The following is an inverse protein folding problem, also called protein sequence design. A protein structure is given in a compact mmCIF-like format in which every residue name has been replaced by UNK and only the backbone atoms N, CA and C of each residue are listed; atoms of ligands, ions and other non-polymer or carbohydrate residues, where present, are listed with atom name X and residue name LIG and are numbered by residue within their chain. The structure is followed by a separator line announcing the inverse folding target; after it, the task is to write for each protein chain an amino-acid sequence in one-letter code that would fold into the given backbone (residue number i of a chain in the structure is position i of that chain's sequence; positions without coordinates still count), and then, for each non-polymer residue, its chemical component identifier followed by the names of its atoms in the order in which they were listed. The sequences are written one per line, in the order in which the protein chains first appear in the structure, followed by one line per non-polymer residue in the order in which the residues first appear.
data_IF_567060725504
#
_entry.id   IF_567060725504
#
_cell.length_a   1.000
_cell.length_b   1.000
_cell.length_c   1.000
_cell.angle_alpha   90.00
_cell.angle_beta   90.00
_cell.angle_gamma   90.00
#
_symmetry.space_group_name_H-M   'P 1'
#
loop_
_entity.id
_entity.type
_entity.pdbx_description
1 polymer ?
#
# COMPACT_ATOMS: atom_id res chain seq x y z
N UNK A 1 11.61 -0.57 17.17
CA UNK A 1 10.42 -0.23 16.50
C UNK A 1 9.73 -1.08 15.87
N UNK A 2 9.96 -1.92 15.43
CA UNK A 2 9.19 -2.56 14.21
C UNK A 2 8.08 -4.12 15.37
N UNK A 3 8.73 -3.99 15.91
CA UNK A 3 8.31 -4.93 17.28
C UNK A 3 6.80 -4.51 18.08
N UNK A 4 6.88 -2.67 18.19
CA UNK A 4 6.89 -1.73 18.59
C UNK A 4 5.51 -2.20 17.71
N UNK A 5 5.27 -1.60 16.72
CA UNK A 5 4.16 -1.81 15.46
C UNK A 5 3.46 -3.27 15.69
N UNK A 6 3.83 -4.00 15.46
CA UNK A 6 3.48 -5.14 16.03
C UNK A 6 2.57 -5.54 16.86
N UNK A 7 3.18 -5.07 18.26
CA UNK A 7 2.42 -5.29 19.74
C UNK A 7 1.01 -4.13 19.28
N UNK A 8 1.21 -2.40 19.19
CA UNK A 8 0.06 -2.18 18.65
C UNK A 8 -0.87 -2.31 17.91
N UNK A 9 -0.52 -2.41 16.69
CA UNK A 9 -1.37 -3.00 15.84
C UNK A 9 -1.95 -4.45 16.33
N UNK A 10 -1.71 -5.27 17.26
CA UNK A 10 -2.50 -5.98 17.38
C UNK A 10 -3.34 -6.00 18.59
N UNK A 11 -3.34 -5.18 19.39
CA UNK A 11 -4.25 -4.37 20.40
C UNK A 11 -5.31 -3.41 20.07
N UNK A 12 -4.71 -2.82 18.78
CA UNK A 12 -5.90 -1.80 17.72
C UNK A 12 -6.74 -3.17 17.30
N UNK A 13 -5.88 -4.16 16.82
CA UNK A 13 -6.92 -5.14 15.90
C UNK A 13 -7.89 -5.73 16.88
N UNK A 14 -7.24 -6.43 17.81
CA UNK A 14 -8.50 -7.21 18.72
C UNK A 14 -9.74 -6.24 18.95
N UNK A 15 -9.50 -5.03 18.67
CA UNK A 15 -10.88 -3.87 19.26
C UNK A 15 -11.54 -3.76 17.65
N UNK A 16 -11.00 -3.88 16.89
CA UNK A 16 -11.52 -3.35 15.57
C UNK A 16 -11.28 -4.36 14.82
N UNK A 17 -10.82 -5.34 14.58
CA UNK A 17 -11.35 -6.26 13.90
C UNK A 17 -10.35 -5.59 12.13
N UNK A 18 -9.30 -5.15 12.05
CA UNK A 18 -8.55 -4.41 11.47
C UNK A 18 -8.13 -5.53 10.48
N UNK A 19 -7.63 -6.91 11.00
CA UNK A 19 -6.97 -7.93 10.15
C UNK A 19 -7.63 -9.15 10.27
N UNK A 20 -7.42 -10.03 9.36
CA UNK A 20 -7.93 -11.89 9.82
C UNK A 20 -6.76 -12.05 11.04
N UNK A 21 -5.69 -11.78 10.58
CA UNK A 21 -4.38 -12.18 10.87
C UNK A 21 -3.83 -11.60 12.48
N UNK A 22 -4.58 -12.38 13.89
CA UNK A 22 -4.19 -12.56 15.12
C UNK A 22 -2.90 -12.62 16.33
N UNK A 23 -1.61 -13.15 15.68
CA UNK A 23 -1.03 -13.22 16.24
C UNK A 23 0.67 -12.46 15.69
N UNK A 24 2.10 -12.43 16.77
CA UNK A 24 3.05 -11.38 16.56
C UNK A 24 3.91 -11.90 14.97
N UNK A 25 3.74 -13.52 14.80
CA UNK A 25 4.79 -14.13 14.16
C UNK A 25 3.51 -13.55 12.50
N UNK A 26 2.11 -13.72 12.51
CA UNK A 26 1.77 -13.45 11.08
C UNK A 26 1.30 -12.09 10.75
N UNK A 27 1.31 -11.36 11.95
CA UNK A 27 1.52 -9.55 11.62
C UNK A 27 3.09 -9.49 10.83
N UNK A 28 4.17 -9.79 11.42
CA UNK A 28 5.60 -9.82 11.11
C UNK A 28 5.79 -10.23 10.14
N UNK A 29 5.29 -11.28 9.39
CA UNK A 29 5.65 -12.15 8.13
C UNK A 29 4.16 -11.47 6.99
N UNK A 30 2.88 -11.51 7.08
CA UNK A 30 1.97 -11.30 5.91
C UNK A 30 1.52 -10.19 6.19
N UNK A 31 2.33 -9.03 6.90
CA UNK A 31 1.78 -7.43 6.92
C UNK A 31 3.34 -6.72 6.51
N UNK A 32 4.44 -6.84 7.80
CA UNK A 32 4.92 -6.05 8.28
C UNK A 32 6.31 -5.92 6.90
N UNK A 33 6.95 -7.74 7.03
CA UNK A 33 7.56 -7.98 5.88
C UNK A 33 7.09 -7.90 4.25
N UNK A 34 6.06 -8.29 4.04
CA UNK A 34 5.38 -8.34 2.96
C UNK A 34 5.07 -6.64 2.48
N UNK A 35 5.16 -5.57 3.48
CA UNK A 35 4.97 -4.19 2.81
C UNK A 35 6.37 -4.02 2.42
N UNK A 36 7.16 -4.56 3.48
CA UNK A 36 9.03 -3.99 3.26
C UNK A 36 9.24 -4.59 1.75
N UNK A 37 8.56 -5.35 1.08
CA UNK A 37 9.12 -6.04 -0.33
C UNK A 37 8.90 -4.83 -1.14
N UNK A 38 7.78 -3.46 -1.23
CA UNK A 38 7.95 -3.09 -2.07
C UNK A 38 9.49 -1.57 -2.33
N UNK A 39 9.92 -1.99 -0.94
CA UNK A 39 11.60 -0.82 -0.78
C UNK A 39 12.52 -1.39 -1.52
N UNK A 40 12.30 -2.54 -2.47
CA UNK A 40 13.09 -3.47 -3.57
C UNK A 40 12.99 -3.00 -5.09
N UNK A 41 11.78 -2.08 -5.26
CA UNK A 41 11.40 -1.57 -6.25
C UNK A 41 12.32 -0.50 -6.78
N UNK A 42 12.94 -0.05 -5.37
CA UNK A 42 13.85 1.46 -5.68
C UNK A 42 12.92 3.21 -5.72
N UNK A 43 11.80 2.90 -5.49
CA UNK A 43 10.92 3.88 -5.80
C UNK A 43 10.97 5.08 -4.74
N UNK A 44 10.62 4.45 -3.48
CA UNK A 44 10.75 5.48 -2.05
C UNK A 44 11.67 5.70 -2.05
N UNK A 45 11.99 7.05 -2.67
CA UNK A 45 13.64 8.02 -2.68
C UNK A 45 12.63 9.35 -1.79
N UNK A 46 14.08 10.27 -1.50
CA UNK A 46 13.51 11.17 -0.17
C UNK A 46 12.88 12.46 -1.53
N UNK A 47 11.87 13.35 -0.84
CA UNK A 47 10.73 14.18 -1.26
C UNK A 47 9.55 13.40 -2.05
N UNK A 48 9.66 12.43 -2.08
CA UNK A 48 8.39 11.94 -2.77
C UNK A 48 6.89 12.13 -1.82
N UNK A 49 5.97 12.16 -2.61
CA UNK A 49 4.48 11.91 -2.16
C UNK A 49 3.80 10.25 -2.39
N UNK A 50 3.12 9.67 -1.69
CA UNK A 50 2.91 8.04 -1.58
C UNK A 50 1.66 8.69 -1.41
N UNK A 51 0.43 7.96 -2.13
CA UNK A 51 -0.80 7.69 -1.48
C UNK A 51 -1.02 6.11 -1.35
N UNK A 52 -1.54 5.34 -0.12
CA UNK A 52 -1.67 4.29 -0.29
C UNK A 52 -3.19 4.48 -0.10
N UNK A 53 -3.54 3.34 -1.25
CA UNK A 53 -4.87 3.54 -1.55
C UNK A 53 -5.73 2.05 -0.57
N UNK A 54 -6.66 2.35 0.32
CA UNK A 54 -7.77 1.53 0.65
C UNK A 54 -6.37 0.96 2.14
N UNK A 55 -5.89 1.93 2.52
CA UNK A 55 -4.79 1.49 3.74
C UNK A 55 -5.03 0.12 4.70
N UNK A 56 -6.64 0.31 4.95
CA UNK A 56 -7.48 -0.77 6.08
C UNK A 56 -6.63 -0.48 7.41
N UNK A 57 -5.65 -1.83 7.90
CA UNK A 57 -5.06 -2.08 8.76
C UNK A 57 -3.29 -1.24 8.95
N UNK A 58 -3.25 -0.21 7.99
CA UNK A 58 -1.90 0.72 7.78
C UNK A 58 -0.95 0.04 7.04
N UNK A 59 -0.84 -1.12 6.43
CA UNK A 59 0.13 -1.90 5.80
C UNK A 59 -0.47 -1.64 4.33
N UNK A 60 0.36 -1.24 3.29
CA UNK A 60 1.93 -0.74 3.48
C UNK A 60 2.10 0.12 4.49
N UNK A 61 1.43 1.12 4.25
CA UNK A 61 1.59 2.82 4.92
C UNK A 61 2.55 2.66 5.88
N UNK A 62 2.08 2.24 6.96
CA UNK A 62 3.17 2.49 8.28
C UNK A 62 4.22 2.00 7.86
N UNK A 63 4.82 0.32 7.58
CA UNK A 63 5.82 0.25 7.69
C UNK A 63 6.87 0.86 6.74
N UNK A 64 6.33 1.75 5.48
CA UNK A 64 7.07 2.23 4.70
C UNK A 64 7.59 3.58 5.61
N UNK A 65 6.54 4.51 5.38
CA UNK A 65 6.47 5.82 6.60
C UNK A 65 7.67 5.42 7.32
N UNK A 66 7.81 4.32 8.53
CA UNK A 66 8.64 4.08 9.36
C UNK A 66 10.34 3.99 8.62
N UNK A 67 10.17 3.69 7.66
CA UNK A 67 11.23 2.97 6.59
C UNK A 67 11.98 4.56 5.67
N UNK A 68 11.02 5.00 5.55
CA UNK A 68 11.12 6.16 4.82
C UNK A 68 11.19 7.75 5.10
N UNK A 69 11.75 8.19 5.85
CA UNK A 69 11.29 9.52 6.95
C UNK A 69 11.27 10.45 6.07
N UNK A 70 12.18 10.61 4.78
CA UNK A 70 12.08 11.60 4.12
C UNK A 70 10.76 11.81 2.81
N UNK A 71 10.16 10.77 2.83
CA UNK A 71 9.07 10.70 2.13
C UNK A 71 7.63 10.43 2.73
N UNK A 72 6.85 11.73 2.22
CA UNK A 72 5.33 11.93 2.62
C UNK A 72 4.30 10.45 1.90
N UNK A 73 3.27 10.23 2.96
CA UNK A 73 2.58 9.30 2.84
C UNK A 73 1.20 9.72 3.27
N UNK A 74 0.21 9.77 2.50
CA UNK A 74 -0.96 9.32 2.86
C UNK A 74 -1.99 8.29 2.48
N UNK A 75 -2.47 8.07 3.55
CA UNK A 75 -3.14 6.63 4.17
C UNK A 75 -4.61 7.24 3.57
N UNK A 76 -5.39 6.02 2.57
CA UNK A 76 -6.81 6.72 2.33
C UNK A 76 -7.32 5.04 2.36
N UNK A 77 -8.52 5.71 3.32
CA UNK A 77 -9.61 4.36 3.26
C UNK A 77 -10.71 4.86 3.75
N UNK A 78 -12.28 4.42 3.30
CA UNK A 78 -13.14 4.92 3.62
C UNK A 78 -13.99 4.58 4.99
N UNK A 79 -13.26 3.84 5.62
CA UNK A 79 -14.01 3.08 6.86
C UNK A 79 -13.32 3.68 7.87
N UNK A 80 -14.24 4.67 8.43
CA UNK A 80 -14.24 6.12 9.60
C UNK A 80 -13.69 4.94 11.00
N UNK A 81 -13.75 3.86 11.04
CA UNK A 81 -12.75 3.22 12.71
C UNK A 81 -11.59 2.74 11.92
N UNK A 82 -11.26 2.16 11.03
CA UNK A 82 -9.51 1.64 10.27
C UNK A 82 -8.90 3.14 10.40
N UNK A 83 -9.75 4.40 9.23
CA UNK A 83 -8.67 5.53 9.50
C UNK A 83 -8.37 5.98 10.76
N UNK A 84 -9.35 6.50 11.96
CA UNK A 84 -9.10 6.34 13.35
C UNK A 84 -8.04 6.27 13.71
N UNK A 85 -8.14 4.50 13.51
CA UNK A 85 -7.38 3.63 14.20
C UNK A 85 -5.84 3.66 14.22
N UNK A 86 -5.69 3.54 12.60
CA UNK A 86 -4.77 3.92 11.85
C UNK A 86 -3.22 4.95 12.06
N UNK A 87 -4.43 6.21 12.47
CA UNK A 87 -3.58 7.64 13.10
C UNK A 87 -3.39 7.34 14.17
N UNK A 88 -4.04 6.60 15.15
CA UNK A 88 -3.68 6.39 16.51
C UNK A 88 -2.41 5.74 16.76
N UNK A 89 -2.49 5.09 15.81
CA UNK A 89 -0.86 3.97 15.44
C UNK A 89 0.31 4.79 15.07
N UNK A 90 -0.26 5.32 14.23
CA UNK A 90 0.82 6.44 13.72
C UNK A 90 1.40 7.29 14.67
N UNK A 91 0.79 8.44 15.35
CA UNK A 91 1.00 8.52 16.71
C UNK A 91 1.45 8.44 17.87
N UNK A 92 0.86 7.05 18.38
CA UNK A 92 1.76 5.80 19.13
C UNK A 92 3.24 5.84 18.35
N UNK A 93 3.25 5.66 17.23
CA UNK A 93 4.83 5.18 17.17
C UNK A 93 5.57 6.65 16.64
N UNK A 94 5.50 7.69 16.84
CA UNK A 94 5.92 8.95 16.39
C UNK A 94 6.45 9.18 15.65
N UNK A 95 5.20 8.28 14.46
CA UNK A 95 5.54 8.50 12.54
C UNK A 95 5.25 10.34 12.55
N UNK A 96 5.89 10.71 11.91
CA UNK A 96 5.41 12.63 11.61
C UNK A 96 5.09 12.55 9.95
N UNK A 97 5.64 11.65 9.22
CA UNK A 97 5.70 11.82 7.96
C UNK A 97 4.65 11.04 7.02
N UNK A 98 3.66 10.95 8.08
CA UNK A 98 2.66 10.00 7.07
C UNK A 98 0.40 10.45 8.04
N UNK A 99 -0.01 10.27 7.01
CA UNK A 99 -1.27 11.09 7.96
C UNK A 99 -2.37 9.95 7.30
N UNK A 100 -3.52 9.66 7.47
CA UNK A 100 -4.43 8.79 6.64
C UNK A 100 -5.87 10.15 6.88
N UNK A 101 -6.61 10.11 5.78
CA UNK A 101 -7.55 10.35 5.38
C UNK A 101 -8.79 9.38 5.23
N UNK A 102 -9.71 9.97 5.78
CA UNK A 102 -11.08 9.37 5.66
C UNK A 102 -11.74 9.80 4.27
N UNK A 103 -11.64 9.09 3.57
CA UNK A 103 -12.49 9.18 1.63
C UNK A 103 -12.62 8.36 0.82
N UNK A 104 -13.18 8.28 0.36
CA UNK A 104 -13.43 7.08 -1.19
C UNK A 104 -12.05 7.66 -2.00
N UNK A 105 -11.13 6.96 -2.92
CA UNK A 105 -10.39 7.03 -4.03
C UNK A 105 -11.03 7.85 -5.14
N UNK A 106 -12.16 7.40 -5.39
CA UNK A 106 -12.96 8.24 -6.78
C UNK A 106 -13.04 9.71 -6.14
N UNK A 107 -13.26 9.79 -4.41
CA UNK A 107 -13.98 11.65 -3.96
C UNK A 107 -12.79 12.32 -3.59
N UNK A 108 -11.12 11.51 -4.02
CA UNK A 108 -10.48 12.36 -3.29
C UNK A 108 -9.74 13.56 -4.40
N UNK A 109 -9.68 14.48 -4.04
CA UNK A 109 -9.41 16.01 -4.91
C UNK A 109 -7.96 16.29 -4.17
N UNK A 110 -6.79 16.06 -3.71
CA UNK A 110 -6.07 16.55 -3.16
C UNK A 110 -4.98 16.43 -4.27
N UNK A 111 -3.79 16.60 -3.70
CA UNK A 111 -2.73 16.44 -4.63
C UNK A 111 -2.44 15.64 -5.11
N UNK A 112 -1.48 14.97 -6.24
CA UNK A 112 -1.37 14.16 -7.47
C UNK A 112 -0.12 13.33 -6.93
N UNK A 113 -0.26 12.49 -6.66
CA UNK A 113 1.34 11.34 -5.86
C UNK A 113 2.32 11.32 -7.00
N UNK A 114 3.36 11.20 -6.62
CA UNK A 114 4.45 10.43 -6.99
C UNK A 114 4.78 8.71 -7.39
N UNK A 115 4.10 8.44 -6.44
CA UNK A 115 3.60 6.91 -6.45
C UNK A 115 2.09 6.70 -5.80
N UNK A 116 1.10 5.50 -6.27
CA UNK A 116 0.85 4.84 -5.79
C UNK A 116 0.48 3.84 -5.17
N UNK A 117 -0.01 3.19 -3.82
CA UNK A 117 0.35 1.85 -3.56
C UNK A 117 -1.05 1.18 -3.33
N UNK A 118 -0.84 0.04 -3.62
CA UNK A 118 -2.14 -1.05 -3.19
C UNK A 118 -2.25 -2.15 -3.17
N UNK A 119 -2.47 -2.67 -1.77
CA UNK A 119 -2.78 -3.75 -1.48
C UNK A 119 -4.19 -4.59 -1.26
N UNK A 120 -4.48 -5.06 -1.96
CA UNK A 120 -5.73 -6.12 -1.34
C UNK A 120 -6.85 -5.27 -2.05
N UNK A 121 -6.82 -4.49 -2.62
CA UNK A 121 -7.80 -3.76 -3.16
C UNK A 121 -8.14 -3.87 -4.62
N UNK A 122 -9.80 -3.84 -4.74
CA UNK A 122 -10.47 -4.49 -5.75
C UNK A 122 -9.78 -4.84 -7.10
N UNK A 123 -10.74 -4.83 -8.40
CA UNK A 123 -10.29 -5.76 -9.30
C UNK A 123 -9.41 -4.74 -9.93
N UNK A 124 -8.57 -5.08 -10.58
CA UNK A 124 -7.69 -3.89 -11.53
C UNK A 124 -7.77 -3.27 -11.85
N UNK A 125 -9.02 -3.12 -13.14
CA UNK A 125 -9.69 -2.39 -13.61
C UNK A 125 -9.97 -1.23 -12.83
N UNK A 126 -10.77 -1.28 -12.17
CA UNK A 126 -11.81 -0.29 -10.98
C UNK A 126 -10.38 0.50 -10.34
N UNK A 127 -9.44 -0.31 -10.03
CA UNK A 127 -8.58 0.40 -9.74
C UNK A 127 -7.66 1.19 -10.05
N UNK A 128 -7.57 0.99 -11.44
CA UNK A 128 -6.22 1.61 -12.03
C UNK A 128 -7.40 2.97 -12.48
N UNK A 129 -8.60 2.68 -13.25
CA UNK A 129 -9.56 3.66 -13.65
C UNK A 129 -9.66 4.96 -11.91
N UNK A 130 -9.82 4.86 -10.88
CA UNK A 130 -9.53 5.75 -9.89
C UNK A 130 -8.09 6.44 -9.32
N UNK A 131 -7.41 5.18 -9.71
CA UNK A 131 -6.07 5.65 -8.96
C UNK A 131 -5.27 6.30 -10.15
N UNK A 132 -5.34 6.27 -11.27
CA UNK A 132 -4.39 6.72 -12.11
C UNK A 132 -4.62 8.05 -12.58
N UNK A 133 -5.49 9.11 -12.33
CA UNK A 133 -5.52 9.94 -12.46
C UNK A 133 -5.08 10.98 -11.13
N UNK A 134 -5.01 10.17 -10.34
CA UNK A 134 -4.23 10.73 -8.57
C UNK A 134 -2.70 10.13 -8.99
N UNK A 135 -1.97 10.36 -10.03
CA UNK A 135 -0.80 10.17 -9.89
C UNK A 135 -0.17 10.88 -11.20
N UNK A 136 0.82 11.69 -10.73
CA UNK A 136 1.59 12.47 -11.19
C UNK A 136 2.30 12.18 -13.00
N UNK A 137 1.89 12.79 -14.03
CA UNK A 137 2.60 12.02 -14.69
C UNK A 137 4.48 11.46 -14.80
N UNK A 138 4.61 10.74 -15.64
CA UNK A 138 6.02 9.93 -14.71
C UNK A 138 5.54 9.61 -13.38
N UNK A 139 5.26 9.67 -12.53
CA UNK A 139 4.71 8.95 -11.52
C UNK A 139 4.52 7.15 -11.42
N UNK A 140 3.91 6.52 -10.67
CA UNK A 140 4.07 5.19 -11.08
C UNK A 140 2.97 4.59 -9.98
N UNK A 141 2.19 3.84 -10.22
CA UNK A 141 1.55 2.70 -9.07
C UNK A 141 2.21 1.63 -9.02
N UNK A 142 1.62 1.12 -7.79
CA UNK A 142 3.04 0.24 -7.31
C UNK A 142 1.86 -0.75 -7.00
N UNK A 143 1.63 -2.09 -7.25
CA UNK A 143 0.08 -3.08 -6.86
C UNK A 143 0.60 -4.04 -5.87
N UNK A 144 0.71 -4.40 -4.89
CA UNK A 144 0.89 -5.60 -4.61
C UNK A 144 0.00 -6.68 -4.58
N UNK A 145 -0.26 -7.95 -5.42
CA UNK A 145 -0.82 -8.68 -5.78
C UNK A 145 -0.19 -10.04 -5.58
N UNK A 146 -0.88 -11.36 -5.47
CA UNK A 146 -0.92 -12.51 -5.71
C UNK A 146 -0.40 -13.19 -7.08
N UNK A 147 0.65 -14.01 -7.41
CA UNK A 147 0.93 -14.31 -9.20
C UNK A 147 -0.62 -15.16 -9.26
N UNK A 148 -1.22 -14.84 -10.14
CA UNK A 148 -2.67 -15.13 -10.84
C UNK A 148 -1.97 -14.74 -12.47
N UNK A 149 -1.52 -15.88 -13.29
CA UNK A 149 -1.11 -15.75 -14.65
C UNK A 149 -2.80 -14.34 -15.22
N UNK A 150 -3.52 -14.90 -14.81
CA UNK A 150 -5.18 -13.48 -15.53
C UNK A 150 -4.86 -12.51 -15.00
N UNK A 151 -4.24 -11.99 -14.26
CA UNK A 151 -4.04 -10.74 -12.97
C UNK A 151 -3.08 -9.87 -14.28
N UNK A 152 -1.53 -10.69 -14.56
CA UNK A 152 -1.10 -10.17 -15.84
C UNK A 152 -1.18 -10.01 -17.07
N UNK A 153 -2.20 -10.79 -17.35
CA UNK A 153 -3.14 -10.60 -18.56
C UNK A 153 -3.50 -9.53 -18.45
N UNK A 154 -4.68 -8.92 -17.57
CA UNK A 154 -5.54 -7.69 -17.47
C UNK A 154 -4.95 -7.06 -17.43
N UNK A 155 -3.82 -6.75 -16.80
CA UNK A 155 -2.72 -5.98 -16.60
C UNK A 155 -1.86 -5.56 -18.14
N UNK A 156 -1.64 -6.10 -18.64
CA UNK A 156 -0.87 -5.77 -20.00
C UNK A 156 -1.99 -5.54 -21.19
N UNK A 157 -3.41 -5.77 -20.61
CA UNK A 157 -4.92 -5.62 -21.76
C UNK A 157 -5.11 -4.05 -21.11
N UNK A 158 -5.16 -3.68 -20.16
CA UNK A 158 -5.08 -2.61 -19.19
C UNK A 158 -4.67 -1.09 -19.31
N UNK A 159 -2.93 -1.80 -19.45
CA UNK A 159 -2.27 -0.99 -19.57
C UNK A 159 -2.47 0.34 -20.85
N UNK A 160 -2.02 -0.46 -21.76
CA UNK A 160 -2.74 0.92 -22.63
C UNK A 160 -3.53 2.14 -22.86
N UNK A 161 -5.16 1.53 -22.28
CA UNK A 161 -6.01 2.07 -22.08
C UNK A 161 -6.00 3.38 -20.99
N UNK A 162 -4.96 3.08 -20.03
CA UNK A 162 -4.97 4.39 -19.09
C UNK A 162 -2.99 4.69 -19.49
N UNK A 163 -2.43 5.07 -20.61
CA UNK A 163 -1.09 5.14 -20.81
C UNK A 163 -0.31 4.63 -19.60
N UNK A 164 -0.25 3.85 -19.17
CA UNK A 164 0.70 2.54 -18.88
C UNK A 164 1.71 2.30 -18.99
N UNK A 165 3.23 2.12 -18.67
CA UNK A 165 3.72 0.97 -19.05
C UNK A 165 3.54 0.23 -18.03
N UNK A 166 4.04 -1.54 -17.65
CA UNK A 166 4.27 -2.46 -16.86
C UNK A 166 6.08 -1.98 -16.47
N UNK A 167 6.90 -1.39 -16.11
CA UNK A 167 7.59 -1.17 -15.82
C UNK A 167 8.73 -2.51 -14.88
N UNK A 168 8.45 -3.04 -13.60
CA UNK A 168 8.88 -3.64 -13.28
C UNK A 168 7.69 -4.89 -12.76
N UNK A 169 8.16 -6.30 -12.19
CA UNK A 169 7.70 -7.17 -12.08
C UNK A 169 8.88 -8.01 -11.16
N UNK A 170 8.43 -8.08 -9.59
CA UNK A 170 9.13 -8.29 -8.78
C UNK A 170 8.49 -9.30 -8.09
N UNK A 171 8.80 -11.02 -8.51
CA UNK A 171 7.95 -12.04 -7.60
C UNK A 171 8.72 -12.08 -7.10
N UNK A 172 7.93 -12.35 -5.39
CA UNK A 172 8.95 -12.82 -4.19
C UNK A 172 7.78 -14.09 -3.10
N UNK A 173 8.78 -14.67 -1.95
CA UNK A 173 7.41 -15.81 -1.65
C UNK A 173 7.81 -14.90 -0.20
N UNK A 174 6.83 -15.36 0.55
CA UNK A 174 6.92 -14.89 2.18
C UNK A 174 7.31 -16.12 2.62
N UNK A 175 8.06 -15.98 3.69
CA UNK A 175 8.30 -16.85 4.43
C UNK A 175 7.21 -18.05 5.22
N UNK A 176 6.49 -19.47 4.83
CA UNK A 176 5.40 -19.57 5.03
C UNK A 176 4.13 -20.20 4.93
N UNK A 177 4.47 -19.36 3.36
CA UNK A 177 3.55 -19.71 2.72
C UNK A 177 3.35 -20.45 1.25
N UNK A 178 3.10 -21.16 0.54
CA UNK A 178 3.13 -21.51 -0.87
C UNK A 178 2.58 -20.29 -1.54
N UNK A 179 2.33 -19.19 -1.01
CA UNK A 179 1.70 -17.96 -1.77
C UNK A 179 2.91 -17.06 -2.50
N UNK A 180 2.48 -17.53 -3.51
CA UNK A 180 3.92 -16.85 -4.60
C UNK A 180 3.44 -15.11 -4.47
N UNK A 181 3.89 -14.04 -3.65
CA UNK A 181 3.44 -12.73 -4.05
C UNK A 181 3.90 -11.61 -5.33
N UNK A 182 3.59 -11.29 -6.10
CA UNK A 182 4.20 -10.05 -6.98
C UNK A 182 3.76 -8.54 -6.74
N UNK A 183 5.26 -7.62 -7.17
CA UNK A 183 4.32 -6.49 -7.21
C UNK A 183 4.72 -5.90 -8.72
N UNK A 184 3.70 -5.32 -9.14
CA UNK A 184 3.17 -4.60 -10.34
C UNK A 184 3.91 -3.18 -10.21
N UNK A 185 5.20 -2.78 -10.72
CA UNK A 185 5.19 -1.27 -11.03
C UNK A 185 4.67 -0.84 -12.02
N UNK A 186 3.42 -0.03 -12.53
CA UNK A 186 2.99 0.56 -13.40
C UNK A 186 3.63 2.35 -13.92
N UNK A 187 3.86 2.59 -14.60
CA UNK A 187 4.70 4.00 -14.76
C UNK A 187 3.88 4.49 -15.96
N UNK A 188 3.34 5.45 -15.25
CA UNK A 188 2.52 6.22 -16.06
C UNK A 188 3.33 7.34 -17.04
N UNK A 189 2.83 6.97 -18.19
CA UNK A 189 3.35 8.07 -19.44
C UNK A 189 2.98 9.59 -19.44
#
# INVERSE_FOLDING_TARGET
MRDKLITIFLEQNQKLNLSAIRDGKGVKIKHLQDSLKLLETGLFTPGKFVIDVGTGGGFPLMPLAMSCPETYFLGIDSVRKKTLAVQAMLDALGVQNAEVLRTRIEDYQGEKADLLTARAVAYSDKLLQWSVPLVKKGGALVLMKQVIPEEKRLLQGLCPRFQLKIEQELKYQLFEGDIERVIYVLRKK
#
